data_IF_413563415273
#
_entry.id   IF_413563415273
#
_cell.length_a   1.000
_cell.length_b   1.000
_cell.length_c   1.000
_cell.angle_alpha   90.00
_cell.angle_beta   90.00
_cell.angle_gamma   90.00
#
_symmetry.space_group_name_H-M   'P 1'
#
loop_
_entity.id
_entity.type
_entity.pdbx_description
1 polymer ?
#
# COMPACT_ATOMS: atom_id res chain seq x y z
N UNK A 1 18.29 3.37 2.48
CA UNK A 1 17.22 4.27 2.84
C UNK A 1 16.04 3.54 2.18
N UNK A 2 15.05 3.39 2.51
CA UNK A 2 13.70 2.89 1.90
C UNK A 2 13.37 4.25 0.80
N UNK A 3 13.41 4.02 -0.37
CA UNK A 3 13.20 4.94 -1.18
C UNK A 3 11.35 5.35 -1.33
N UNK A 4 11.02 5.92 -0.73
CA UNK A 4 9.42 6.28 -0.09
C UNK A 4 8.76 7.47 -1.45
N UNK A 5 9.05 7.61 -2.08
CA UNK A 5 8.77 7.95 -3.42
C UNK A 5 8.58 6.59 -4.57
N UNK A 6 9.60 5.57 -4.36
CA UNK A 6 9.26 5.01 -5.02
C UNK A 6 8.40 4.06 -4.47
N UNK A 7 8.79 3.57 -3.36
CA UNK A 7 7.17 2.74 -2.91
C UNK A 7 5.72 3.42 -3.41
N UNK A 8 5.85 4.66 -2.62
CA UNK A 8 4.48 5.26 -3.54
C UNK A 8 3.83 5.58 -4.60
N UNK A 9 4.62 5.54 -5.21
CA UNK A 9 4.11 5.31 -7.32
C UNK A 9 4.33 3.94 -7.19
N UNK A 10 5.12 3.00 -6.88
CA UNK A 10 4.60 1.39 -6.93
C UNK A 10 3.12 1.24 -6.53
N UNK A 11 2.93 1.68 -5.02
CA UNK A 11 1.83 1.71 -4.13
C UNK A 11 0.77 1.58 -5.45
N UNK A 12 0.56 3.32 -5.87
CA UNK A 12 -0.22 4.30 -6.40
C UNK A 12 -1.00 3.17 -8.12
N UNK A 13 0.55 2.89 -8.49
CA UNK A 13 0.40 2.00 -9.58
C UNK A 13 -0.19 0.94 -9.53
N UNK A 14 -0.11 -0.31 -8.72
CA UNK A 14 -0.98 -1.61 -8.06
C UNK A 14 -2.17 -1.42 -7.80
N UNK A 15 -2.45 -0.26 -7.18
CA UNK A 15 -4.05 0.22 -7.34
C UNK A 15 -4.38 0.38 -8.06
N UNK A 16 -4.25 0.94 -9.11
CA UNK A 16 -4.77 1.31 -10.46
C UNK A 16 -5.05 0.19 -11.11
N UNK A 17 -3.66 -0.93 -11.05
CA UNK A 17 -3.95 -1.72 -11.99
C UNK A 17 -4.84 -2.72 -11.26
N UNK A 18 -5.17 -3.06 -10.36
CA UNK A 18 -5.88 -3.87 -9.07
C UNK A 18 -7.11 -3.22 -8.30
N UNK A 19 -8.11 -2.49 -9.11
CA UNK A 19 -9.04 -2.04 -8.25
C UNK A 19 -10.22 -2.63 -7.85
N UNK A 20 -10.11 -3.80 -7.63
CA UNK A 20 -10.71 -5.37 -7.24
C UNK A 20 -10.48 -5.50 -5.53
N UNK A 21 -9.16 -5.53 -5.91
CA UNK A 21 -8.21 -5.92 -4.43
C UNK A 21 -8.66 -5.28 -3.22
N UNK A 22 -7.91 -6.61 -2.39
CA UNK A 22 -8.43 -5.78 -0.73
C UNK A 22 -7.29 -5.58 -0.16
N UNK A 23 -7.43 -4.98 1.08
CA UNK A 23 -5.97 -4.73 2.12
C UNK A 23 -5.35 -5.44 2.18
N UNK A 24 -6.07 -6.82 2.67
CA UNK A 24 -4.65 -7.74 2.29
C UNK A 24 -3.58 -8.14 1.62
N UNK A 25 -4.29 -8.12 0.03
CA UNK A 25 -3.22 -8.03 -1.19
C UNK A 25 -2.69 -7.08 -1.11
N UNK A 26 -2.99 -5.85 -1.10
CA UNK A 26 -1.97 -4.64 -0.38
C UNK A 26 -0.91 -4.38 0.40
N UNK A 27 -1.66 -5.02 1.73
CA UNK A 27 -0.31 -5.42 2.41
C UNK A 27 0.77 -6.24 2.14
N UNK A 28 0.83 -7.44 1.39
CA UNK A 28 1.39 -8.42 1.45
C UNK A 28 2.22 -7.97 -0.45
N UNK A 29 1.43 -6.98 -0.96
CA UNK A 29 2.30 -6.34 -1.62
C UNK A 29 3.44 -5.31 -1.30
N UNK A 30 2.75 -4.55 -0.09
CA UNK A 30 3.97 -3.77 0.49
C UNK A 30 4.48 -4.34 1.27
N UNK A 31 4.81 -5.73 1.91
CA UNK A 31 5.87 -6.40 2.42
C UNK A 31 6.66 -6.76 1.34
N UNK A 32 6.58 -6.96 0.25
CA UNK A 32 7.44 -7.15 -0.93
C UNK A 32 8.34 -5.89 -1.34
N UNK A 33 7.91 -4.87 -1.53
CA UNK A 33 8.46 -4.03 -1.23
C UNK A 33 9.13 -3.34 -0.58
N UNK A 34 9.46 -3.69 1.06
CA UNK A 34 10.14 -3.34 2.15
C UNK A 34 10.85 -4.43 2.01
N UNK A 35 12.39 -4.40 2.34
CA UNK A 35 13.41 -5.38 2.62
C UNK A 35 12.94 -6.01 3.48
N UNK A 36 13.45 -7.28 4.11
CA UNK A 36 12.92 -8.12 5.29
C UNK A 36 13.80 -7.81 6.45
N UNK A 37 14.77 -7.22 6.70
CA UNK A 37 15.49 -6.42 7.61
C UNK A 37 14.82 -5.23 7.67
N UNK A 38 14.11 -4.68 7.47
CA UNK A 38 13.29 -2.94 7.84
C UNK A 38 11.99 -3.47 7.88
N UNK A 39 11.92 -4.60 7.98
CA UNK A 39 9.76 -4.60 8.02
C UNK A 39 9.72 -4.18 9.39
N UNK A 40 10.39 -4.34 10.67
CA UNK A 40 9.83 -3.87 11.94
C UNK A 40 9.86 -2.49 12.39
N UNK A 41 10.66 -1.46 11.29
CA UNK A 41 10.59 -0.01 11.88
C UNK A 41 10.06 0.45 10.36
N UNK A 42 9.03 -0.35 9.61
CA UNK A 42 8.56 0.20 8.60
C UNK A 42 7.05 -0.44 8.64
N UNK A 43 7.07 -0.93 9.98
CA UNK A 43 5.33 -1.77 9.53
C UNK A 43 4.65 -0.66 9.62
N UNK A 44 4.96 0.69 10.10
CA UNK A 44 3.88 1.86 9.95
C UNK A 44 3.30 2.70 8.88
N UNK A 45 4.42 2.17 7.91
CA UNK A 45 4.73 2.59 6.39
C UNK A 45 3.35 1.64 5.58
N UNK A 46 3.19 0.31 6.05
CA UNK A 46 2.25 -0.57 5.45
C UNK A 46 0.45 -0.25 5.52
N UNK A 47 0.52 -0.13 7.28
CA UNK A 47 -0.43 0.62 8.25
C UNK A 47 -1.10 1.94 7.23
N UNK A 48 -0.38 3.04 7.21
CA UNK A 48 -0.75 4.24 6.80
C UNK A 48 -1.04 3.99 5.15
N UNK A 49 -0.51 3.10 4.34
CA UNK A 49 -1.23 2.61 3.05
C UNK A 49 -2.24 2.29 3.16
N UNK A 50 -2.32 1.20 3.97
CA UNK A 50 -4.10 0.44 3.74
C UNK A 50 -5.01 1.52 4.52
N UNK A 51 -4.60 2.15 5.35
CA UNK A 51 -5.38 3.48 5.70
C UNK A 51 -6.03 4.32 4.31
N UNK A 52 -5.20 4.38 3.53
CA UNK A 52 -5.29 5.28 2.55
C UNK A 52 -6.31 4.85 1.63
N UNK A 53 -5.79 3.40 1.10
CA UNK A 53 -6.32 2.61 0.12
C UNK A 53 -7.65 2.44 0.97
N UNK A 54 -8.07 2.26 2.10
CA UNK A 54 -9.45 2.01 2.19
C UNK A 54 -10.18 3.24 2.13
N UNK A 55 -9.93 4.80 2.32
CA UNK A 55 -10.28 6.30 2.03
C UNK A 55 -10.65 5.76 0.61
N UNK A 56 -9.98 5.62 -0.22
CA UNK A 56 -9.93 5.67 -1.76
C UNK A 56 -11.56 4.59 -2.05
N UNK A 57 -11.06 3.52 -1.46
CA UNK A 57 -12.54 2.46 -1.78
C UNK A 57 -14.14 2.89 -1.33
N UNK A 58 -13.53 3.43 -0.42
CA UNK A 58 -14.92 4.53 0.19
C UNK A 58 -15.49 5.49 -0.25
N UNK A 59 -14.27 6.63 -0.85
CA UNK A 59 -14.63 7.43 -1.77
C UNK A 59 -15.42 6.72 -3.15
N UNK A 60 -14.56 5.84 -3.53
CA UNK A 60 -15.39 5.32 -5.27
C UNK A 60 -16.33 4.90 -4.78
N UNK A 61 -17.17 4.18 -3.70
CA UNK A 61 -18.60 3.74 -3.76
C UNK A 61 -19.63 4.42 -2.67
N UNK A 62 -19.23 5.82 -3.10
CA UNK A 62 -20.01 6.89 -2.44
C UNK A 62 -20.32 7.92 -3.53
N UNK A 63 -19.78 7.30 -4.51
CA UNK A 63 -20.18 8.25 -6.17
C UNK A 63 -21.46 7.03 -6.83
#
# INVERSE_FOLDING_TARGET
>A
MIDLNDFKRRVKLWIDENPTENESELAKYCETLIPKSKHGENTWLIEQTIGWFRHLKNKNQSQ
#
